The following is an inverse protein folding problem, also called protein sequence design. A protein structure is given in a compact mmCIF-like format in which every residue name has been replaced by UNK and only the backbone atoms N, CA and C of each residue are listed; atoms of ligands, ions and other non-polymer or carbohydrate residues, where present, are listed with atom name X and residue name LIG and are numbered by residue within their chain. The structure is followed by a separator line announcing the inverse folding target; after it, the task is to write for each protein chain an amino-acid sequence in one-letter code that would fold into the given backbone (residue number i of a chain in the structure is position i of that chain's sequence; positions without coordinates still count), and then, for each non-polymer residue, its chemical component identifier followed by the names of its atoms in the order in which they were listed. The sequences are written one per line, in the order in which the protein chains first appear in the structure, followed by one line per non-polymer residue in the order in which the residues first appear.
data_IF_588335148714
#
_entry.id   IF_588335148714
#
_cell.length_a   1.000
_cell.length_b   1.000
_cell.length_c   1.000
_cell.angle_alpha   90.00
_cell.angle_beta   90.00
_cell.angle_gamma   90.00
#
_symmetry.space_group_name_H-M   'P 1'
#
loop_
_entity.id
_entity.type
_entity.pdbx_description
1 polymer ?
#
# COMPACT_ATOMS: atom_id res chain seq x y z
N UNK A 1 19.09 -1.60 16.87
CA UNK A 1 16.83 -0.87 17.28
C UNK A 1 16.34 -2.06 16.01
N UNK A 2 14.96 -3.17 15.83
CA UNK A 2 15.43 -3.51 14.77
C UNK A 2 14.62 -2.50 14.24
N UNK A 3 14.47 -2.23 12.95
CA UNK A 3 14.26 -1.16 11.67
C UNK A 3 13.18 -2.10 11.05
N UNK A 4 11.95 -1.47 11.54
CA UNK A 4 10.76 -1.61 10.68
C UNK A 4 10.56 -1.73 9.01
N UNK A 5 10.68 -2.73 8.32
CA UNK A 5 10.68 -2.36 7.08
C UNK A 5 9.20 -1.59 6.19
N UNK A 6 9.21 -0.91 5.13
CA UNK A 6 8.25 -0.74 4.77
C UNK A 6 8.35 -1.20 3.50
N UNK A 7 6.93 -1.41 3.09
CA UNK A 7 6.86 -2.65 1.74
C UNK A 7 5.32 -1.93 1.45
N UNK A 8 5.42 -1.29 -0.25
CA UNK A 8 4.68 -0.20 -1.08
C UNK A 8 4.06 -1.41 -2.17
N UNK A 9 3.41 -2.14 -2.32
CA UNK A 9 2.21 -2.68 -3.47
C UNK A 9 1.21 -2.07 -4.28
N UNK A 10 1.50 -2.09 -5.36
CA UNK A 10 0.67 -1.45 -6.48
C UNK A 10 -0.45 -2.64 -7.13
N UNK A 11 -1.26 -2.42 -7.06
CA UNK A 11 -2.27 -2.92 -7.45
C UNK A 11 -3.48 -2.79 -8.54
N UNK A 12 -3.80 -3.57 -9.29
CA UNK A 12 -5.17 -3.31 -10.38
C UNK A 12 -6.04 -4.27 -9.92
N UNK A 13 -7.21 -3.53 -10.33
CA UNK A 13 -8.52 -4.15 -10.13
C UNK A 13 -8.62 -5.25 -11.19
N UNK A 14 -9.54 -6.17 -11.29
CA UNK A 14 -10.09 -6.92 -12.35
C UNK A 14 -11.04 -6.49 -13.17
N UNK A 15 -10.13 -6.95 -14.48
CA UNK A 15 -10.87 -5.83 -15.51
C UNK A 15 -11.99 -5.88 -15.39
N UNK A 16 -13.10 -6.55 -15.29
CA UNK A 16 -14.30 -6.64 -15.55
C UNK A 16 -15.30 -5.99 -14.13
N UNK A 17 -14.23 -5.45 -13.31
CA UNK A 17 -15.11 -4.87 -12.09
C UNK A 17 -15.37 -3.44 -12.38
N UNK A 18 -15.79 -2.61 -11.52
CA UNK A 18 -15.90 -1.19 -11.50
C UNK A 18 -15.00 -0.77 -10.53
N UNK A 19 -14.59 0.65 -10.15
CA UNK A 19 -13.98 0.83 -9.03
C UNK A 19 -14.63 0.64 -7.77
N UNK A 20 -16.04 0.76 -7.45
CA UNK A 20 -16.72 0.70 -6.42
C UNK A 20 -16.81 -0.72 -5.92
N UNK A 21 -17.08 -1.45 -6.70
CA UNK A 21 -16.88 -3.18 -6.70
C UNK A 21 -15.70 -3.70 -6.27
N UNK A 22 -14.49 -3.26 -7.10
CA UNK A 22 -13.32 -3.47 -6.34
C UNK A 22 -13.27 -2.90 -4.85
N UNK A 23 -13.12 -1.80 -4.41
CA UNK A 23 -12.89 -1.12 -3.02
C UNK A 23 -13.69 -1.68 -2.24
N UNK A 24 -14.88 -2.52 -2.40
CA UNK A 24 -16.15 -2.80 -1.56
C UNK A 24 -16.08 -4.11 -1.27
N UNK A 25 -14.99 -5.00 -2.18
CA UNK A 25 -14.59 -6.41 -2.42
C UNK A 25 -13.41 -6.27 -0.78
N UNK A 26 -12.19 -5.43 -1.56
CA UNK A 26 -10.78 -5.41 -0.95
C UNK A 26 -11.46 -4.94 0.38
N UNK A 27 -12.04 -3.90 0.89
CA UNK A 27 -12.20 -3.39 1.85
C UNK A 27 -13.08 -4.47 3.10
N UNK A 28 -14.23 -4.64 2.52
CA UNK A 28 -15.55 -5.27 3.45
C UNK A 28 -15.49 -6.69 3.65
N UNK A 29 -14.13 -7.34 2.33
CA UNK A 29 -14.60 -8.74 2.40
C UNK A 29 -13.05 -9.15 2.81
N UNK A 30 -12.08 -8.74 1.70
CA UNK A 30 -10.60 -8.94 1.65
C UNK A 30 -10.30 -8.74 2.81
N UNK A 31 -10.03 -7.27 3.40
CA UNK A 31 -9.62 -6.63 4.52
C UNK A 31 -9.38 -8.02 6.11
N UNK A 32 -10.81 -8.17 6.40
CA UNK A 32 -10.94 -8.58 7.26
C UNK A 32 -10.02 -9.90 7.49
N UNK A 33 -10.00 -10.74 6.37
CA UNK A 33 -9.27 -12.18 6.03
C UNK A 33 -8.04 -11.55 6.69
N UNK A 34 -7.53 -10.50 6.06
CA UNK A 34 -5.97 -10.18 5.87
C UNK A 34 -5.55 -9.57 7.47
N UNK A 35 -6.58 -8.68 8.00
CA UNK A 35 -6.59 -8.45 9.65
C UNK A 35 -6.51 -9.57 10.10
N UNK A 36 -7.13 -10.55 10.42
CA UNK A 36 -6.95 -12.15 11.17
C UNK A 36 -5.13 -12.65 10.85
N UNK A 37 -5.15 -13.00 9.45
CA UNK A 37 -3.72 -13.47 8.97
C UNK A 37 -2.75 -12.90 9.86
N UNK A 38 -2.67 -11.39 9.16
CA UNK A 38 -1.41 -10.24 9.63
C UNK A 38 -1.26 -10.29 11.18
N UNK A 39 -2.44 -10.30 11.77
CA UNK A 39 -2.24 -10.53 13.70
C UNK A 39 -1.77 -12.12 14.45
N UNK A 40 -2.09 -13.01 13.50
CA UNK A 40 -1.89 -14.55 13.41
C UNK A 40 -0.11 -14.59 13.40
N UNK A 41 0.10 -13.50 12.21
CA UNK A 41 1.56 -14.11 11.59
C UNK A 41 2.67 -13.17 12.41
N UNK A 42 2.03 -11.91 13.34
CA UNK A 42 2.81 -10.89 13.49
C UNK A 42 3.37 -9.85 12.75
N UNK A 43 2.42 -9.47 11.20
CA UNK A 43 2.64 -8.28 10.66
C UNK A 43 2.19 -7.21 11.17
N UNK A 44 2.92 -6.09 11.15
CA UNK A 44 2.66 -5.13 12.27
C UNK A 44 1.98 -3.97 11.70
N UNK A 45 1.81 -3.90 10.58
CA UNK A 45 1.04 -2.84 9.98
C UNK A 45 0.37 -3.34 8.23
N UNK A 46 -0.94 -3.03 8.19
CA UNK A 46 -1.40 -3.40 6.65
C UNK A 46 -2.51 -2.22 6.68
N UNK A 47 -2.67 -1.20 5.18
CA UNK A 47 -3.00 -0.02 4.86
C UNK A 47 -3.15 -0.15 3.52
N UNK A 48 -4.61 -0.31 3.37
CA UNK A 48 -5.27 -0.15 2.20
C UNK A 48 -5.05 1.72 1.44
N UNK A 49 -5.07 1.40 0.41
CA UNK A 49 -5.11 2.87 -0.07
C UNK A 49 -5.92 2.99 -1.68
N UNK A 50 -7.18 3.25 -1.52
CA UNK A 50 -8.28 3.36 -2.61
C UNK A 50 -7.56 4.34 -3.51
N UNK A 51 -7.43 4.23 -5.23
CA UNK A 51 -6.80 5.20 -5.82
C UNK A 51 -7.67 5.41 -6.86
N UNK A 52 -8.98 5.94 -6.59
CA UNK A 52 -9.96 6.02 -7.96
C UNK A 52 -9.37 7.11 -9.11
N UNK A 53 -9.44 6.93 -10.22
CA UNK A 53 -9.33 7.80 -11.64
C UNK A 53 -9.76 8.94 -10.98
N UNK A 54 -11.18 9.58 -10.84
CA UNK A 54 -11.38 11.08 -10.04
C UNK A 54 -10.06 11.61 -9.18
N UNK A 55 -9.56 11.01 -8.26
CA UNK A 55 -8.41 11.78 -7.24
C UNK A 55 -7.24 11.78 -8.43
N UNK A 56 -6.76 10.19 -9.51
CA UNK A 56 -5.72 10.15 -10.02
C UNK A 56 -5.35 11.58 -11.56
N UNK A 57 -6.79 11.57 -11.82
CA UNK A 57 -6.90 12.70 -13.00
C UNK A 57 -6.49 13.90 -12.96
N UNK A 58 -6.61 14.30 -12.25
CA UNK A 58 -6.23 15.44 -11.75
C UNK A 58 -4.92 15.88 -11.66
N UNK A 59 -3.67 14.97 -11.31
CA UNK A 59 -2.64 14.82 -11.06
C UNK A 59 -1.45 14.94 -12.67
N UNK A 60 -2.66 14.63 -13.49
CA UNK A 60 -2.11 14.63 -14.94
C UNK A 60 -1.71 15.89 -15.56
N UNK A 61 -2.34 16.72 -15.04
CA UNK A 61 -2.70 18.38 -15.61
C UNK A 61 -1.87 18.92 -14.77
N UNK A 62 -0.86 18.27 -13.71
CA UNK A 62 -0.26 19.27 -12.85
C UNK A 62 1.25 20.01 -13.23
N UNK A 63 1.49 20.76 -13.43
CA UNK A 63 2.39 21.53 -14.29
C UNK A 63 3.75 21.23 -13.84
N UNK A 64 4.24 19.94 -13.51
CA UNK A 64 5.52 19.50 -12.36
C UNK A 64 5.38 18.11 -13.51
N UNK A 65 7.03 17.68 -13.75
CA UNK A 65 7.23 16.57 -14.03
C UNK A 65 7.30 15.34 -13.75
N UNK A 66 5.68 15.23 -13.26
CA UNK A 66 5.54 13.41 -12.39
C UNK A 66 5.18 12.88 -13.73
N UNK A 67 4.91 11.32 -13.39
CA UNK A 67 4.31 10.10 -14.20
C UNK A 67 3.15 9.79 -13.02
N UNK A 68 2.15 10.04 -13.29
CA UNK A 68 0.70 8.91 -12.39
C UNK A 68 0.81 7.77 -12.85
N UNK A 69 1.24 7.12 -11.67
CA UNK A 69 0.81 5.89 -12.35
C UNK A 69 -1.04 4.94 -12.07
N UNK A 70 -0.55 4.34 -13.19
CA UNK A 70 -2.04 3.46 -13.62
C UNK A 70 -2.59 2.73 -13.07
N UNK A 71 -2.98 1.98 -11.49
CA UNK A 71 -3.17 1.32 -10.63
C UNK A 71 -4.44 2.00 -9.85
N UNK A 72 -5.22 0.79 -9.53
CA UNK A 72 -6.39 1.27 -8.93
C UNK A 72 -6.64 0.95 -7.14
N UNK A 73 -5.36 0.87 -6.69
CA UNK A 73 -4.99 0.68 -5.30
C UNK A 73 -3.46 0.16 -4.81
N UNK A 74 -3.27 0.93 -3.71
CA UNK A 74 -1.57 0.41 -3.26
C UNK A 74 -1.71 0.33 -1.79
N UNK A 75 -0.92 -0.67 -1.27
CA UNK A 75 -1.38 -1.62 0.20
C UNK A 75 0.43 -0.78 0.66
N UNK A 76 0.33 -0.74 2.06
CA UNK A 76 1.59 -0.32 2.68
C UNK A 76 1.41 -1.19 3.71
N UNK A 77 2.43 -2.52 3.60
CA UNK A 77 2.86 -2.87 4.65
C UNK A 77 4.03 -2.43 5.87
N UNK A 78 3.81 -2.55 7.11
CA UNK A 78 5.03 -2.44 8.19
C UNK A 78 5.09 -3.55 8.39
N UNK A 79 6.17 -4.29 8.25
CA UNK A 79 7.43 -5.61 8.81
C UNK A 79 8.14 -5.73 9.08
N UNK A 80 8.56 -6.60 10.22
CA UNK A 80 9.89 -6.53 11.06
C UNK A 80 10.97 -6.90 10.21
N UNK A 81 10.86 -7.61 8.66
CA UNK A 81 12.07 -8.22 8.52
C UNK A 81 11.13 -8.82 6.91
N UNK A 82 12.29 -8.95 5.95
CA UNK A 82 11.53 -9.53 4.59
C UNK A 82 11.19 -11.15 5.06
N UNK A 83 12.57 -11.60 5.82
CA UNK A 83 12.25 -13.46 6.02
C UNK A 83 10.72 -13.74 6.81
N UNK A 84 10.61 -12.26 8.41
CA UNK A 84 9.35 -13.16 8.74
C UNK A 84 7.85 -12.90 7.32
N UNK A 85 8.07 -11.58 6.67
CA UNK A 85 7.28 -11.32 6.12
C UNK A 85 6.63 -12.54 4.60
N UNK A 86 7.80 -13.37 4.26
CA UNK A 86 7.78 -14.40 3.73
C UNK A 86 7.35 -15.98 4.08
N UNK A 87 7.53 -15.78 5.39
CA UNK A 87 7.18 -16.89 6.25
C UNK A 87 5.63 -16.65 6.48
N UNK A 88 5.20 -15.58 6.67
CA UNK A 88 3.51 -15.17 7.11
C UNK A 88 2.67 -16.14 6.16
N UNK A 89 3.41 -15.86 4.46
CA UNK A 89 2.93 -16.56 3.60
C UNK A 89 2.92 -18.02 3.31
N UNK A 90 3.66 -18.62 4.42
CA UNK A 90 3.46 -20.18 4.35
C UNK A 90 2.22 -20.72 5.66
N UNK A 91 1.56 -19.83 6.01
CA UNK A 91 0.37 -20.16 6.75
C UNK A 91 -0.92 -20.63 5.77
N UNK A 92 -1.67 -21.60 6.32
CA UNK A 92 -2.15 -22.18 5.50
C UNK A 92 -3.41 -21.91 5.02
N UNK A 93 -3.75 -20.99 6.08
CA UNK A 93 -4.63 -20.30 6.07
C UNK A 93 -4.57 -18.62 4.75
N UNK A 94 -3.49 -18.54 4.10
CA UNK A 94 -3.40 -17.48 3.51
C UNK A 94 -3.27 -18.49 1.82
N UNK A 95 -3.31 -19.81 1.69
CA UNK A 95 -2.84 -20.79 0.62
C UNK A 95 -4.86 -20.91 0.51
N UNK A 96 -5.39 -21.20 1.67
CA UNK A 96 -7.07 -21.98 1.68
C UNK A 96 -7.82 -20.26 1.68
N UNK A 97 -7.56 -19.60 1.86
CA UNK A 97 -8.76 -17.99 2.60
C UNK A 97 -8.09 -16.91 1.73
N UNK A 98 -7.26 -16.38 1.49
CA UNK A 98 -6.79 -15.24 1.24
C UNK A 98 -6.29 -15.23 -0.40
N UNK A 99 -5.26 -15.93 -0.93
CA UNK A 99 -5.08 -16.16 -2.22
C UNK A 99 -5.72 -16.73 -3.31
N UNK A 100 -7.30 -17.58 -2.93
CA UNK A 100 -8.49 -17.51 -3.35
C UNK A 100 -9.30 -16.82 -3.60
N UNK A 101 -9.23 -16.07 -2.78
CA UNK A 101 -9.97 -14.31 -2.80
C UNK A 101 -9.56 -13.69 -3.33
N UNK A 102 -8.29 -12.95 -3.15
CA UNK A 102 -8.04 -12.56 -4.32
C UNK A 102 -8.14 -12.78 -5.62
N UNK A 103 -8.73 -13.53 -6.38
CA UNK A 103 -9.10 -13.69 -7.86
C UNK A 103 -10.35 -13.37 -8.18
N UNK A 104 -10.90 -12.98 -7.05
CA UNK A 104 -12.26 -12.32 -7.15
C UNK A 104 -12.08 -10.80 -7.30
N UNK A 105 -10.97 -9.99 -7.15
CA UNK A 105 -10.67 -8.63 -7.16
C UNK A 105 -9.84 -7.86 -7.89
N UNK A 106 -8.65 -8.76 -7.77
CA UNK A 106 -7.16 -8.67 -8.48
C UNK A 106 -6.98 -8.81 -9.84
N UNK A 107 -6.77 -8.15 -10.53
CA UNK A 107 -6.01 -8.59 -11.68
C UNK A 107 -4.44 -9.46 -11.99
N UNK A 108 -4.63 -10.67 -12.16
CA UNK A 108 -3.97 -11.52 -11.97
C UNK A 108 -3.41 -12.23 -13.47
N UNK A 109 -3.93 -11.38 -14.77
CA UNK A 109 -3.40 -12.08 -15.91
C UNK A 109 -1.91 -11.50 -16.69
N UNK A 110 -1.13 -10.58 -15.25
CA UNK A 110 0.21 -10.35 -15.49
C UNK A 110 0.76 -10.13 -14.20
N UNK A 111 1.86 -8.99 -13.51
CA UNK A 111 1.84 -9.10 -12.24
C UNK A 111 0.93 -8.46 -11.08
N UNK A 112 0.56 -9.93 -10.31
CA UNK A 112 -0.07 -9.16 -9.14
C UNK A 112 -0.12 -8.01 -8.40
N UNK A 113 1.34 -7.40 -8.07
CA UNK A 113 1.72 -6.37 -8.06
C UNK A 113 2.96 -6.20 -8.37
N UNK A 114 2.74 -4.34 -8.55
CA UNK A 114 4.57 -3.90 -8.73
C UNK A 114 4.74 -3.23 -7.10
N UNK A 115 6.14 -4.17 -6.32
CA UNK A 115 6.73 -3.63 -5.25
C UNK A 115 7.85 -3.00 -5.47
N UNK A 116 7.66 -2.07 -4.30
CA UNK A 116 9.21 -1.61 -3.38
C UNK A 116 8.59 -1.61 -2.17
N UNK A 117 10.68 -1.78 -1.62
CA UNK A 117 10.73 -2.05 -0.35
C UNK A 117 11.81 -0.28 0.73
N UNK A 118 11.40 -0.31 1.27
CA UNK A 118 11.96 0.48 2.08
C UNK A 118 12.74 1.22 3.85
N UNK A 119 13.67 1.76 3.91
CA UNK A 119 12.96 2.34 5.23
C UNK A 119 12.10 3.27 5.77
N UNK A 120 11.58 3.23 6.43
CA UNK A 120 10.49 4.32 7.42
C UNK A 120 10.94 5.64 7.95
N UNK A 121 11.20 6.61 7.20
CA UNK A 121 11.71 7.73 8.07
C UNK A 121 10.50 9.08 8.17
N UNK A 122 9.69 9.02 9.34
CA UNK A 122 8.73 10.24 9.44
C UNK A 122 9.45 11.30 9.76
N UNK A 123 9.43 12.63 8.77
CA UNK A 123 9.87 13.76 8.66
C UNK A 123 8.54 15.00 9.50
N UNK A 124 7.23 14.63 9.15
CA UNK A 124 6.10 15.65 9.58
C UNK A 124 5.20 14.38 10.01
N UNK A 125 4.51 14.85 11.33
CA UNK A 125 3.45 14.02 11.33
C UNK A 125 2.57 14.58 12.62
N UNK A 126 1.15 14.56 12.12
CA UNK A 126 0.51 15.80 12.82
C UNK A 126 0.44 17.07 12.24
N UNK A 127 0.74 17.03 11.43
CA UNK A 127 1.52 18.95 11.37
C UNK A 127 2.72 19.38 11.65
N UNK A 128 3.38 18.56 12.62
CA UNK A 128 4.57 18.70 13.64
C UNK A 128 5.63 18.50 12.88
N UNK A 129 6.75 18.97 12.74
CA UNK A 129 8.31 18.51 12.08
C UNK A 129 8.41 17.38 13.41
N UNK A 130 9.07 16.39 12.76
CA UNK A 130 9.89 15.34 14.00
C UNK A 130 11.17 15.50 13.48
N UNK A 131 11.77 15.83 13.32
CA UNK A 131 13.47 16.47 12.74
C UNK A 131 13.79 17.89 13.06
N UNK A 132 14.70 18.39 13.43
CA UNK A 132 15.22 19.86 13.52
C UNK A 132 15.31 20.42 12.24
N UNK A 133 14.83 21.37 12.03
CA UNK A 133 14.87 21.93 10.66
C UNK A 133 15.30 23.55 10.74
N UNK A 134 16.51 24.39 10.23
CA UNK A 134 16.53 25.81 10.12
C UNK A 134 15.24 26.63 9.61
N UNK A 135 15.26 28.03 10.09
CA UNK A 135 13.79 28.62 9.13
C UNK A 135 14.99 29.59 8.63
N UNK A 136 16.36 29.64 8.46
CA UNK A 136 16.95 30.55 7.81
C UNK A 136 17.10 30.14 6.15
N UNK A 137 17.01 28.95 5.81
CA UNK A 137 16.64 28.50 3.89
C UNK A 137 15.43 29.11 3.68
N UNK A 138 14.55 29.45 4.17
CA UNK A 138 13.68 30.27 3.67
C UNK A 138 13.48 31.57 2.82
N UNK A 139 14.22 32.42 3.36
CA UNK A 139 14.54 33.90 2.55
C UNK A 139 15.19 33.73 1.54
N UNK A 140 15.61 32.84 0.95
CA UNK A 140 16.54 33.00 -0.46
C UNK A 140 15.95 33.23 -1.79
N UNK A 141 14.18 32.46 -1.54
CA UNK A 141 13.48 32.65 -2.78
C UNK A 141 12.48 33.24 -2.86
N UNK A 142 12.31 34.62 -2.39
CA UNK A 142 11.32 35.67 -2.43
C UNK A 142 12.13 36.92 -3.43
#
# INVERSE_FOLDING_TARGET
MSSTLYMIALIRRRPDLTEEQFYNHWRNIHAPKIAYWAKKNGIIGYTQIHTPSSLRQPLKDMPIPITVMEYDGAVIWEIPSMEHYINAFKDPYYASDIAPDEDNFLDKSKEVATITLGNFHNIVAGAEPLIDYSESERSKTE
#
